data_IF_290675005085
#
_entry.id   IF_290675005085
#
_cell.length_a   1.000
_cell.length_b   1.000
_cell.length_c   1.000
_cell.angle_alpha   90.00
_cell.angle_beta   90.00
_cell.angle_gamma   90.00
#
_symmetry.space_group_name_H-M   'P 1'
#
loop_
_entity.id
_entity.type
_entity.pdbx_description
1 polymer ?
#
# COMPACT_ATOMS: atom_id res chain seq x y z
N UNK A 1 7.41 27.38 -0.80
CA UNK A 1 6.62 26.95 -1.55
C UNK A 1 6.29 25.23 -1.23
N UNK A 2 5.25 25.26 -0.43
CA UNK A 2 4.98 23.73 0.30
C UNK A 2 4.48 22.61 -0.47
N UNK A 3 5.29 22.20 -0.80
CA UNK A 3 5.27 20.91 -2.07
C UNK A 3 5.42 20.01 -1.15
N UNK A 4 5.36 18.60 -2.45
CA UNK A 4 5.98 17.10 -1.95
C UNK A 4 7.45 17.37 -2.39
N UNK A 5 8.32 18.29 -2.58
CA UNK A 5 9.54 18.56 -2.44
C UNK A 5 10.38 18.19 -1.41
N UNK A 6 9.14 19.13 -0.37
CA UNK A 6 9.62 18.88 1.41
C UNK A 6 9.76 18.38 2.19
N UNK A 7 9.07 17.00 1.30
CA UNK A 7 9.04 15.55 2.23
C UNK A 7 10.52 15.11 1.56
N UNK A 8 10.98 14.31 2.79
CA UNK A 8 12.40 14.25 2.80
C UNK A 8 12.22 12.71 2.41
N UNK A 9 12.91 12.41 1.43
CA UNK A 9 13.44 11.01 1.13
C UNK A 9 14.01 9.85 2.10
N UNK A 10 15.04 10.11 2.49
CA UNK A 10 15.75 9.56 3.47
C UNK A 10 14.80 9.62 4.95
N UNK A 11 13.39 10.38 5.13
CA UNK A 11 13.03 10.49 6.26
C UNK A 11 11.06 9.72 6.41
N UNK A 12 10.90 8.89 5.84
CA UNK A 12 9.60 8.32 5.46
C UNK A 12 8.41 8.70 6.99
N UNK A 13 7.25 8.96 6.79
CA UNK A 13 6.36 9.48 7.78
C UNK A 13 5.70 8.41 7.47
N UNK A 14 4.92 8.24 8.44
CA UNK A 14 3.70 6.97 8.86
C UNK A 14 2.26 7.62 8.31
N UNK A 15 1.96 7.10 7.79
CA UNK A 15 0.18 8.19 6.84
C UNK A 15 -0.27 6.80 5.93
N UNK A 16 -0.90 7.59 4.98
CA UNK A 16 -2.04 6.66 4.04
C UNK A 16 -1.56 7.13 2.63
N UNK A 17 -1.29 6.36 1.81
CA UNK A 17 -0.68 6.53 0.42
C UNK A 17 -1.38 5.42 -0.55
N UNK A 18 -1.49 6.68 -1.47
CA UNK A 18 -1.58 5.52 -2.80
C UNK A 18 -0.65 5.57 -3.55
N UNK A 19 -0.68 4.24 -4.86
CA UNK A 19 0.78 4.09 -5.38
C UNK A 19 0.17 3.36 -6.67
N UNK A 20 1.02 3.22 -8.15
CA UNK A 20 0.67 1.99 -8.64
C UNK A 20 2.02 1.18 -8.97
N UNK A 21 1.89 -0.19 -8.48
CA UNK A 21 3.05 -0.77 -8.34
C UNK A 21 3.29 -0.90 -9.98
N UNK A 22 2.92 -1.27 -11.11
CA UNK A 22 3.14 -0.89 -12.05
C UNK A 22 2.95 0.19 -12.97
N UNK A 23 3.61 0.41 -14.08
CA UNK A 23 3.21 1.82 -14.81
C UNK A 23 1.58 1.01 -16.03
N UNK A 24 0.49 1.76 -15.95
CA UNK A 24 -0.68 0.96 -15.98
C UNK A 24 -1.31 0.54 -15.56
N UNK A 25 -0.81 0.06 -14.28
CA UNK A 25 -1.58 -1.37 -13.04
C UNK A 25 -2.90 0.30 -12.85
N UNK A 26 -3.85 -0.61 -11.71
CA UNK A 26 -4.82 0.28 -10.53
C UNK A 26 -3.96 0.74 -9.44
N UNK A 27 -4.45 1.72 -9.11
CA UNK A 27 -3.65 2.19 -7.57
C UNK A 27 -3.82 1.20 -6.57
N UNK A 28 -2.93 0.99 -5.99
CA UNK A 28 -2.97 0.10 -4.83
C UNK A 28 -2.50 1.32 -3.41
N UNK A 29 -3.27 0.95 -2.27
CA UNK A 29 -3.27 1.40 -1.52
C UNK A 29 -2.58 1.14 0.00
N UNK A 30 -1.95 1.87 0.90
CA UNK A 30 -1.02 1.17 1.34
C UNK A 30 -1.01 2.22 2.68
N UNK A 31 -0.20 1.68 4.14
CA UNK A 31 -0.70 2.50 5.21
C UNK A 31 0.75 2.06 5.59
N UNK A 32 1.40 2.83 6.07
CA UNK A 32 3.15 3.32 6.98
C UNK A 32 2.72 3.55 8.40
N UNK A 33 2.58 2.86 9.39
CA UNK A 33 2.58 2.90 10.34
C UNK A 33 3.83 2.40 11.22
N UNK A 34 4.35 3.77 12.31
CA UNK A 34 5.46 3.46 13.28
C UNK A 34 5.67 3.58 14.59
N UNK A 35 5.52 2.91 15.35
CA UNK A 35 5.02 3.10 16.78
C UNK A 35 5.76 1.79 17.55
N UNK A 36 5.59 2.12 18.89
CA UNK A 36 6.02 1.06 20.39
C UNK A 36 5.32 -0.55 19.90
N UNK A 37 6.74 -1.00 19.91
CA UNK A 37 6.50 -2.69 19.44
C UNK A 37 5.61 -3.19 20.62
N UNK A 38 4.80 -3.61 20.34
CA UNK A 38 3.38 -4.60 21.84
C UNK A 38 3.82 -5.61 21.64
N UNK A 39 3.43 -6.33 22.79
CA UNK A 39 3.31 -8.31 22.81
C UNK A 39 2.22 -8.66 21.94
N UNK A 40 2.21 -9.69 21.04
CA UNK A 40 1.15 -9.84 19.92
C UNK A 40 -0.21 -10.68 21.33
N UNK A 41 0.02 -11.04 22.13
CA UNK A 41 -0.54 -12.03 23.40
C UNK A 41 -1.37 -11.08 24.33
N UNK A 42 -0.77 -9.80 24.75
CA UNK A 42 -1.49 -8.97 25.20
C UNK A 42 -1.76 -7.53 24.85
N UNK A 43 -0.96 -7.03 24.22
CA UNK A 43 -1.42 -5.80 23.18
C UNK A 43 -0.43 -4.84 24.04
N UNK A 44 0.73 -5.29 25.29
CA UNK A 44 1.42 -3.98 26.12
C UNK A 44 2.56 -3.82 25.38
N UNK A 45 2.65 -2.22 25.59
CA UNK A 45 4.22 -1.72 24.71
C UNK A 45 5.27 -2.46 25.39
N UNK A 46 6.03 -3.15 24.36
CA UNK A 46 7.18 -3.58 25.17
C UNK A 46 8.55 -2.56 25.25
N UNK A 47 9.57 -2.78 25.53
CA UNK A 47 10.75 -2.02 25.88
C UNK A 47 11.95 -2.46 24.66
N UNK A 48 11.31 -1.70 23.64
CA UNK A 48 11.85 -2.59 22.09
C UNK A 48 11.92 -1.17 21.44
N UNK A 49 12.99 -1.03 20.52
CA UNK A 49 12.91 -0.34 18.97
C UNK A 49 11.71 -0.18 18.83
N UNK A 50 10.85 1.28 18.14
CA UNK A 50 9.62 1.30 17.86
C UNK A 50 9.72 0.32 16.63
N UNK A 51 8.75 -0.24 16.07
CA UNK A 51 8.23 -1.13 15.03
C UNK A 51 7.79 -0.24 13.79
N UNK A 52 8.47 -0.49 12.48
CA UNK A 52 7.90 -0.23 11.55
C UNK A 52 6.78 -1.07 10.72
N UNK A 53 5.34 -1.01 10.28
CA UNK A 53 4.58 -2.00 9.53
C UNK A 53 3.75 -1.27 8.40
N UNK A 54 4.04 -1.88 7.71
CA UNK A 54 3.51 -1.55 6.19
C UNK A 54 2.08 -2.76 5.67
N UNK A 55 0.97 -2.22 5.71
CA UNK A 55 -0.22 -2.42 4.75
C UNK A 55 -0.74 -2.42 3.53
N UNK A 56 -0.77 -3.16 2.66
CA UNK A 56 -1.18 -2.92 1.51
C UNK A 56 -2.55 -3.40 0.45
N UNK A 57 -3.26 -3.17 0.52
CA UNK A 57 -4.72 -3.79 0.25
C UNK A 57 -5.26 -4.38 1.17
N UNK A 58 -5.17 -3.96 1.69
CA UNK A 58 -5.70 -4.55 3.60
C UNK A 58 -5.26 -5.58 3.78
N UNK A 59 -3.38 -6.02 3.41
CA UNK A 59 -2.69 -7.22 3.53
C UNK A 59 -1.32 -6.42 4.83
N UNK A 60 -1.31 -6.70 5.38
CA UNK A 60 0.19 -6.57 6.11
C UNK A 60 1.29 -7.12 4.85
N UNK A 61 2.54 -6.52 4.70
CA UNK A 61 3.15 -7.01 3.98
C UNK A 61 4.65 -6.95 4.12
N UNK A 62 4.73 -5.86 5.69
CA UNK A 62 5.90 -5.93 5.93
C UNK A 62 5.96 -5.36 7.03
N UNK A 63 6.97 -5.67 7.81
CA UNK A 63 7.31 -5.38 9.52
C UNK A 63 8.35 -5.79 9.84
N UNK A 64 9.44 -4.54 10.58
CA UNK A 64 10.68 -4.37 10.84
C UNK A 64 10.84 -3.57 11.83
N UNK A 65 11.95 -3.25 13.05
CA UNK A 65 12.78 -2.16 14.26
C UNK A 65 13.83 -2.39 14.21
N UNK A 66 14.51 -1.48 13.76
CA UNK A 66 14.09 -0.41 14.24
C UNK A 66 13.97 0.32 12.07
N UNK A 67 14.62 -0.46 11.17
CA UNK A 67 14.43 0.11 10.02
C UNK A 67 13.58 0.09 9.07
N UNK A 68 13.55 1.33 8.52
CA UNK A 68 12.05 1.01 7.62
C UNK A 68 12.48 0.48 6.15
N UNK A 69 13.14 0.67 6.15
CA UNK A 69 14.25 -0.34 4.34
C UNK A 69 13.60 -1.63 4.57
N UNK A 70 13.98 -2.31 5.59
CA UNK A 70 13.74 -3.63 6.40
C UNK A 70 11.86 -4.41 6.32
N UNK A 71 11.51 -2.92 6.78
CA UNK A 71 10.17 -3.36 6.71
C UNK A 71 9.07 -3.11 5.26
N UNK A 72 10.18 -2.82 4.52
CA UNK A 72 9.25 -1.97 3.06
C UNK A 72 8.97 -0.82 2.95
N UNK A 73 9.41 0.10 4.06
CA UNK A 73 8.85 1.27 3.37
C UNK A 73 8.79 2.22 2.17
N UNK A 74 10.10 2.28 1.84
CA UNK A 74 10.58 2.82 1.08
C UNK A 74 9.94 3.11 -0.54
N UNK A 75 9.86 2.17 -0.91
CA UNK A 75 8.56 2.19 -2.41
C UNK A 75 7.53 2.96 -2.20
N UNK A 76 6.76 2.31 -1.44
CA UNK A 76 5.44 3.44 -0.96
C UNK A 76 5.46 4.75 -0.27
N UNK A 77 6.94 5.23 0.41
CA UNK A 77 7.24 6.64 0.37
C UNK A 77 7.49 7.27 -0.59
N UNK A 78 8.32 6.28 -1.53
CA UNK A 78 8.66 7.06 -2.42
C UNK A 78 8.27 7.51 -3.60
N UNK A 79 6.95 6.40 -3.87
CA UNK A 79 6.77 6.31 -5.35
C UNK A 79 5.24 6.69 -5.14
N UNK A 80 4.67 6.73 -3.69
CA UNK A 80 3.28 6.98 -3.03
C UNK A 80 2.73 8.88 -2.91
N UNK A 81 1.88 8.75 -3.01
CA UNK A 81 0.95 10.05 -3.14
C UNK A 81 0.32 10.29 -1.30
N UNK A 82 0.44 10.94 -0.68
CA UNK A 82 -0.68 10.71 0.29
C UNK A 82 -1.89 11.28 -0.13
N UNK A 83 -2.60 10.51 1.17
CA UNK A 83 -4.18 10.65 1.29
C UNK A 83 -4.68 10.40 2.23
N UNK A 84 -6.17 10.38 1.65
CA UNK A 84 -6.82 10.60 3.48
C UNK A 84 -6.89 9.10 3.98
N UNK A 85 -7.45 8.83 5.38
CA UNK A 85 -7.82 7.32 6.00
C UNK A 85 -8.77 6.81 5.62
N UNK A 86 -9.52 7.74 5.07
CA UNK A 86 -11.13 7.32 4.05
C UNK A 86 -11.12 6.93 2.42
N UNK A 87 -10.19 7.87 2.13
CA UNK A 87 -9.94 7.66 0.54
C UNK A 87 -8.76 5.70 0.88
N UNK A 88 -8.09 5.47 1.98
CA UNK A 88 -7.64 4.01 1.99
C UNK A 88 -8.20 3.26 2.24
N UNK A 89 -9.30 2.84 3.38
CA UNK A 89 -10.28 2.47 3.95
C UNK A 89 -11.03 1.88 2.14
N UNK A 90 -11.57 3.04 2.07
CA UNK A 90 -12.29 2.71 0.51
C UNK A 90 -11.51 2.06 -0.99
N UNK A 91 -10.42 2.58 -0.54
CA UNK A 91 -9.56 1.69 -1.54
C UNK A 91 -9.18 0.26 -1.32
N UNK A 92 -9.06 0.03 -0.10
CA UNK A 92 -8.53 -1.31 0.55
C UNK A 92 -9.70 -2.29 0.54
N UNK A 93 -11.28 -1.90 0.23
CA UNK A 93 -12.04 -2.63 0.51
C UNK A 93 -12.70 -2.73 -0.83
N UNK A 94 -12.49 -2.11 -1.67
CA UNK A 94 -12.55 -1.95 -3.13
C UNK A 94 -11.65 -3.52 -3.71
N UNK A 95 -10.91 -3.33 -3.32
CA UNK A 95 -9.55 -4.76 -3.63
C UNK A 95 -9.71 -5.50 -2.94
N UNK A 96 -10.05 -5.88 -1.75
CA UNK A 96 -10.59 -6.74 -1.00
C UNK A 96 -11.77 -7.39 -1.60
N UNK A 97 -12.80 -6.55 -1.93
CA UNK A 97 -14.10 -7.33 -2.81
C UNK A 97 -13.53 -7.79 -3.95
N UNK A 98 -12.87 -7.00 -4.72
CA UNK A 98 -12.40 -7.19 -6.04
C UNK A 98 -11.91 -8.50 -6.24
N UNK A 99 -10.84 -9.00 -5.43
CA UNK A 99 -10.08 -10.29 -4.71
C UNK A 99 -10.99 -11.40 -5.01
N UNK A 100 -12.07 -11.30 -4.01
CA UNK A 100 -13.38 -11.98 -3.58
C UNK A 100 -13.80 -12.17 -4.75
N UNK A 101 -14.64 -11.35 -5.45
CA UNK A 101 -15.98 -11.49 -6.42
C UNK A 101 -15.50 -11.05 -7.92
N UNK A 102 -14.75 -10.48 -8.09
CA UNK A 102 -14.30 -10.06 -9.44
C UNK A 102 -12.30 -10.23 -9.39
N UNK A 103 -12.14 -11.18 -9.50
CA UNK A 103 -10.70 -11.04 -9.57
C UNK A 103 -10.18 -10.65 -10.91
N UNK A 104 -10.98 -10.56 -12.25
CA UNK A 104 -10.68 -10.37 -13.47
C UNK A 104 -10.36 -8.76 -13.69
N UNK A 105 -10.76 -7.86 -12.71
CA UNK A 105 -11.34 -6.55 -12.23
C UNK A 105 -9.15 -5.88 -11.94
N UNK A 106 -8.95 -4.86 -12.77
CA UNK A 106 -7.76 -4.24 -12.12
C UNK A 106 -7.43 -4.34 -10.77
N UNK A 107 -8.27 -3.77 -10.25
CA UNK A 107 -8.14 -3.57 -8.53
C UNK A 107 -7.61 -4.80 -7.91
N UNK A 108 -8.00 -5.88 -8.51
CA UNK A 108 -7.63 -7.18 -7.94
C UNK A 108 -6.09 -7.02 -7.94
N UNK A 109 -5.35 -6.95 -8.88
CA UNK A 109 -4.41 -7.55 -9.02
C UNK A 109 -3.65 -5.78 -9.40
N UNK A 110 -3.38 -4.92 -8.62
CA UNK A 110 -2.70 -3.79 -9.17
C UNK A 110 -0.94 -3.91 -9.46
N UNK A 111 -0.66 -4.64 -9.03
CA UNK A 111 0.70 -5.24 -9.72
C UNK A 111 0.67 -5.59 -11.34
N UNK A 112 -0.25 -5.87 -11.88
CA UNK A 112 -0.74 -6.09 -13.39
C UNK A 112 -1.28 -4.93 -14.13
N UNK A 113 -0.26 -4.77 -14.99
CA UNK A 113 -0.64 -3.61 -16.51
C UNK A 113 -2.06 -4.12 -16.94
N UNK A 114 -3.08 -3.16 -16.41
CA UNK A 114 -4.14 -3.40 -17.41
C UNK A 114 -3.85 -3.66 -18.68
N UNK A 115 -4.33 -4.44 -19.43
CA UNK A 115 -4.44 -5.04 -20.66
C UNK A 115 -5.20 -4.80 -21.42
N UNK A 116 -5.72 -3.57 -22.02
CA UNK A 116 -6.84 -2.77 -22.42
C UNK A 116 -6.34 -3.69 -24.08
N UNK A 117 -5.57 -4.40 -24.54
CA UNK A 117 -5.35 -5.09 -25.64
C UNK A 117 -6.30 -5.68 -25.89
N UNK A 118 -5.62 -6.89 -24.76
CA UNK A 118 -6.04 -8.24 -24.27
C UNK A 118 -7.79 -8.25 -24.27
N UNK A 119 -7.72 -7.01 -23.54
CA UNK A 119 -9.41 -7.03 -23.30
C UNK A 119 -10.13 -7.09 -24.46
N UNK A 120 -9.63 -5.92 -25.29
CA UNK A 120 -10.59 -5.85 -26.53
C UNK A 120 -10.30 -6.71 -27.57
N UNK A 121 -9.30 -7.63 -27.90
CA UNK A 121 -9.10 -8.97 -28.67
C UNK A 121 -10.05 -10.25 -27.76
N UNK A 122 -10.11 -10.41 -26.80
CA UNK A 122 -11.19 -11.05 -26.54
C UNK A 122 -12.58 -10.72 -26.29
N UNK A 123 -12.80 -9.32 -26.59
CA UNK A 123 -14.29 -8.53 -26.81
C UNK A 123 -14.72 -9.07 -28.46
N UNK A 124 -13.78 -9.16 -29.57
CA UNK A 124 -13.49 -9.26 -30.53
C UNK A 124 -13.72 -10.91 -30.76
N UNK A 125 -13.37 -11.75 -30.04
CA UNK A 125 -13.18 -13.07 -30.15
C UNK A 125 -14.47 -13.96 -29.64
N UNK A 126 -15.23 -13.24 -28.63
CA UNK A 126 -16.28 -14.10 -28.23
C UNK A 126 -17.51 -14.08 -28.71
#
# INVERSE_FOLDING_TARGET
MANTDERRIDRPQPGFYRLRLCRGGAWSFARIAYGPAADPETGTPMDRPWLWEVWQDGLQIGRASPDPVAAGVMPIWIGGKPITEAEYRTGCARAIWAREHRPDLPEARPERRADVGAMRMKDLLS
#
